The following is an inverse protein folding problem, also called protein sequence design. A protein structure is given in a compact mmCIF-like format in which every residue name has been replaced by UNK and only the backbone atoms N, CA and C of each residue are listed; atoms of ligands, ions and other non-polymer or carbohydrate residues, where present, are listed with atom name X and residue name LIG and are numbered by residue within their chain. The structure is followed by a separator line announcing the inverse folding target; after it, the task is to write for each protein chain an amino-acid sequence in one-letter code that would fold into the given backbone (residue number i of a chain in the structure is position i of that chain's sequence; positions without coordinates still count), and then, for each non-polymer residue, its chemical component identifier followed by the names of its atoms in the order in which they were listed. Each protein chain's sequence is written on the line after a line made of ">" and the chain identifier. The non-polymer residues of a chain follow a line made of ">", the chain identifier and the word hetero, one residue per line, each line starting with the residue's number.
data_IF_019154200686
#
_entry.id   IF_019154200686
#
_cell.length_a   1.000
_cell.length_b   1.000
_cell.length_c   1.000
_cell.angle_alpha   90.00
_cell.angle_beta   90.00
_cell.angle_gamma   90.00
#
_symmetry.space_group_name_H-M   'P 1'
#
loop_
_entity.id
_entity.type
_entity.pdbx_description
1 polymer ?
#
# COMPACT_ATOMS: atom_id res chain seq x y z
N UNK A 1 -47.27 27.93 3.90
CA UNK A 1 -47.11 26.37 4.22
C UNK A 1 -46.26 25.78 3.29
N UNK A 2 -44.79 25.43 3.26
CA UNK A 2 -44.24 24.77 2.56
C UNK A 2 -43.41 23.84 3.69
N UNK A 3 -43.59 22.81 3.74
CA UNK A 3 -42.93 21.60 4.89
C UNK A 3 -41.01 21.32 3.95
N UNK A 4 -39.85 21.68 4.77
CA UNK A 4 -38.42 21.12 4.16
C UNK A 4 -38.22 20.13 4.62
N UNK A 5 -38.38 19.11 4.20
CA UNK A 5 -38.09 17.69 4.61
C UNK A 5 -36.53 18.08 4.56
N UNK A 6 -36.03 17.38 5.86
CA UNK A 6 -34.27 17.43 5.91
C UNK A 6 -34.02 15.91 6.27
N UNK A 7 -33.17 15.05 5.35
CA UNK A 7 -32.81 13.82 5.12
C UNK A 7 -31.56 14.13 5.52
N UNK A 8 -31.54 13.65 7.13
CA UNK A 8 -30.50 13.06 8.30
C UNK A 8 -29.34 12.52 7.50
N UNK A 9 -28.32 12.70 7.71
CA UNK A 9 -27.26 12.35 7.49
C UNK A 9 -26.88 10.95 8.03
N UNK A 10 -26.60 10.37 7.96
CA UNK A 10 -26.28 8.94 8.92
C UNK A 10 -25.07 9.77 9.69
N UNK A 11 -25.09 9.70 11.22
CA UNK A 11 -24.08 10.19 12.00
C UNK A 11 -22.80 9.60 11.52
N UNK A 12 -21.88 9.88 11.73
CA UNK A 12 -20.15 9.29 12.38
C UNK A 12 -20.53 8.23 13.99
N UNK A 13 -20.24 7.55 13.89
CA UNK A 13 -20.24 6.57 14.87
C UNK A 13 -18.61 6.72 15.50
N UNK A 14 -18.34 7.00 16.44
CA UNK A 14 -17.15 6.81 17.34
C UNK A 14 -15.89 6.63 16.85
N UNK A 15 -15.53 8.09 16.81
CA UNK A 15 -13.48 8.14 17.16
C UNK A 15 -13.19 7.51 18.44
N UNK A 16 -13.54 6.88 19.57
CA UNK A 16 -12.91 6.65 20.55
C UNK A 16 -12.56 4.98 20.67
N UNK A 17 -12.83 4.60 19.64
CA UNK A 17 -12.22 2.93 19.39
C UNK A 17 -10.90 2.72 18.72
N UNK A 18 -10.57 3.41 18.43
CA UNK A 18 -9.18 3.39 16.92
C UNK A 18 -7.92 2.96 17.80
N UNK A 19 -7.52 3.82 18.88
CA UNK A 19 -6.33 4.04 19.63
C UNK A 19 -5.95 2.79 20.33
N UNK A 20 -6.53 1.97 20.35
CA UNK A 20 -5.93 0.37 21.40
C UNK A 20 -6.14 -0.82 20.39
N UNK A 21 -6.33 -0.79 19.37
CA UNK A 21 -6.52 -1.71 18.33
C UNK A 21 -5.35 -2.28 17.44
N UNK A 22 -5.09 -3.38 16.81
CA UNK A 22 -4.06 -3.69 16.13
C UNK A 22 -3.56 -3.57 15.02
N UNK A 23 -2.56 -3.16 13.98
CA UNK A 23 -2.51 -2.89 12.69
C UNK A 23 -1.55 -3.95 12.41
N UNK A 24 -2.34 -4.16 10.76
CA UNK A 24 -1.68 -5.27 10.05
C UNK A 24 -1.63 -4.89 8.68
N UNK A 25 -0.37 -5.76 7.99
CA UNK A 25 0.04 -4.84 6.52
C UNK A 25 -0.31 -6.02 5.96
N UNK A 26 -1.08 -5.54 4.65
CA UNK A 26 -0.94 -6.51 3.62
C UNK A 26 -0.09 -6.33 2.24
N UNK A 27 0.77 -7.10 2.29
CA UNK A 27 2.64 -6.60 1.05
C UNK A 27 1.63 -7.56 -0.13
N UNK A 28 1.77 -6.89 -1.29
CA UNK A 28 1.51 -7.04 -2.73
C UNK A 28 2.30 -7.79 -3.03
N UNK A 29 2.98 -9.07 -3.65
CA UNK A 29 3.97 -9.54 -4.09
C UNK A 29 4.14 -10.38 -5.37
N UNK A 30 2.81 -10.42 -5.72
CA UNK A 30 2.20 -11.73 -7.50
C UNK A 30 2.41 -11.01 -7.86
N UNK A 31 3.23 -9.80 -8.01
CA UNK A 31 3.47 -8.91 -9.54
C UNK A 31 4.42 -9.83 -10.76
N UNK A 32 4.55 -9.92 -11.65
CA UNK A 32 5.17 -10.86 -12.25
C UNK A 32 6.60 -10.56 -12.77
N UNK A 33 6.71 -9.07 -13.04
CA UNK A 33 8.20 -8.72 -13.22
C UNK A 33 8.85 -8.46 -14.58
N UNK A 34 7.93 -8.66 -15.37
CA UNK A 34 8.10 -9.14 -17.07
C UNK A 34 9.03 -7.17 -17.56
N UNK A 35 8.05 -6.69 -16.80
CA UNK A 35 8.63 -4.96 -17.31
C UNK A 35 10.69 -5.10 -17.01
N UNK A 36 10.84 -5.71 -15.72
CA UNK A 36 11.88 -5.80 -15.00
C UNK A 36 13.26 -6.54 -15.81
N UNK A 37 12.68 -7.15 -16.98
CA UNK A 37 13.25 -8.62 -17.37
C UNK A 37 14.21 -9.60 -16.65
N UNK A 38 13.45 -9.72 -15.21
CA UNK A 38 13.73 -10.49 -14.33
C UNK A 38 13.40 -12.07 -14.34
N UNK A 39 14.23 -13.46 -14.44
CA UNK A 39 13.61 -14.33 -14.18
C UNK A 39 13.01 -14.65 -13.11
N UNK A 40 11.72 -14.74 -12.68
CA UNK A 40 10.51 -15.01 -12.00
C UNK A 40 10.21 -13.65 -11.26
N UNK A 41 9.45 -13.46 -9.71
CA UNK A 41 7.99 -12.78 -9.40
C UNK A 41 9.55 -11.34 -8.90
N UNK A 42 8.70 -10.03 -9.35
CA UNK A 42 9.72 -9.22 -9.03
C UNK A 42 9.98 -8.72 -7.84
N UNK A 43 9.10 -8.90 -7.17
CA UNK A 43 9.39 -9.04 -5.15
C UNK A 43 10.99 -9.55 -4.81
N UNK A 44 11.36 -10.68 -6.13
CA UNK A 44 12.98 -11.45 -5.34
C UNK A 44 13.32 -10.40 -5.86
N UNK A 45 13.39 -9.92 -6.88
CA UNK A 45 14.80 -8.81 -7.64
C UNK A 45 15.21 -8.56 -6.35
N UNK A 46 16.69 -8.30 -6.39
CA UNK A 46 17.74 -7.90 -5.03
C UNK A 46 18.23 -6.44 -5.41
N UNK A 47 17.93 -5.38 -4.17
CA UNK A 47 18.68 -4.19 -4.20
C UNK A 47 19.70 -4.01 -2.97
N UNK A 48 20.67 -3.77 -3.54
CA UNK A 48 21.62 -3.89 -2.45
C UNK A 48 22.09 -5.48 -1.76
N UNK A 49 22.19 -6.30 -2.53
CA UNK A 49 22.07 -7.88 -1.92
C UNK A 49 21.02 -8.29 -0.63
N UNK A 50 19.87 -7.58 -1.30
CA UNK A 50 18.79 -7.62 -0.53
C UNK A 50 17.22 -7.72 -1.24
N UNK A 51 16.84 -8.94 -1.28
CA UNK A 51 14.73 -8.63 -1.84
C UNK A 51 14.07 -7.23 -1.61
N UNK A 52 13.49 -7.11 -3.11
CA UNK A 52 12.38 -5.95 -2.73
C UNK A 52 11.34 -6.52 -1.17
N UNK A 53 11.15 -7.51 -1.26
CA UNK A 53 9.85 -8.19 -0.66
C UNK A 53 10.41 -8.27 0.78
N UNK A 54 11.83 -8.58 0.99
CA UNK A 54 12.43 -8.54 1.92
C UNK A 54 12.92 -6.83 2.52
N UNK A 55 12.85 -6.00 2.21
CA UNK A 55 13.31 -4.37 2.44
C UNK A 55 12.01 -4.36 2.56
N UNK A 56 10.92 -4.30 2.17
CA UNK A 56 9.58 -3.84 1.88
C UNK A 56 8.77 -4.02 3.63
N UNK A 57 9.33 -5.55 3.47
CA UNK A 57 8.44 -5.97 5.17
C UNK A 57 9.21 -5.38 6.17
N UNK A 58 10.99 -5.25 6.08
CA UNK A 58 11.50 -4.52 7.29
C UNK A 58 11.21 -3.62 7.28
N UNK A 59 10.71 -2.49 6.05
CA UNK A 59 10.15 -0.97 6.58
C UNK A 59 9.10 -0.97 7.17
N UNK A 60 8.22 -1.90 6.67
CA UNK A 60 7.14 -1.88 7.49
C UNK A 60 7.17 -2.32 9.09
N UNK A 61 7.72 -3.18 9.51
CA UNK A 61 8.34 -3.30 11.23
C UNK A 61 9.13 -2.46 11.63
N UNK A 62 10.04 -1.89 10.95
CA UNK A 62 10.94 -0.99 11.50
C UNK A 62 10.19 0.49 11.77
N UNK A 63 8.79 0.63 11.32
CA UNK A 63 7.76 1.46 11.59
C UNK A 63 7.69 1.74 13.33
N UNK A 64 7.21 0.01 13.55
CA UNK A 64 7.18 0.51 15.16
C UNK A 64 5.82 0.19 15.12
N UNK A 65 4.38 0.35 14.56
CA UNK A 65 3.64 0.66 14.66
C UNK A 65 2.75 -0.89 13.86
N UNK A 66 3.39 -1.54 13.06
CA UNK A 66 2.94 -2.60 12.70
C UNK A 66 2.92 -4.34 13.28
N UNK A 67 1.91 -4.35 13.54
CA UNK A 67 1.94 -5.95 14.69
C UNK A 67 1.92 -7.44 13.76
N UNK A 68 1.33 -7.07 12.29
CA UNK A 68 1.49 -8.22 11.58
C UNK A 68 1.62 -8.09 10.45
N UNK A 69 2.38 -9.11 9.30
CA UNK A 69 2.31 -8.81 7.97
C UNK A 69 2.37 -9.82 7.00
N UNK A 70 0.77 -10.10 6.34
CA UNK A 70 0.69 -11.29 5.31
C UNK A 70 1.42 -10.73 3.87
N UNK A 71 2.10 -11.41 3.50
CA UNK A 71 2.76 -11.12 1.98
C UNK A 71 2.06 -12.15 1.15
N UNK A 72 1.61 -11.44 -0.03
CA UNK A 72 0.90 -12.44 -0.94
C UNK A 72 1.68 -12.67 -2.27
N UNK A 73 1.82 -13.89 -2.33
CA UNK A 73 3.07 -14.30 -3.83
C UNK A 73 2.26 -15.05 -4.47
N UNK A 74 3.33 -15.26 -5.49
CA UNK A 74 2.42 -16.59 -6.50
C UNK A 74 2.53 -17.90 -5.76
N UNK A 75 1.75 -18.43 -6.09
CA UNK A 75 1.83 -19.74 -5.63
C UNK A 75 2.70 -20.55 -6.09
N UNK A 76 3.86 -20.74 -6.79
CA UNK A 76 4.54 -21.34 -7.02
C UNK A 76 5.95 -21.33 -6.78
N UNK A 77 6.00 -20.11 -5.52
CA UNK A 77 7.39 -19.18 -5.34
C UNK A 77 7.33 -19.31 -3.93
N UNK A 78 5.88 -19.70 -2.91
CA UNK A 78 5.83 -19.87 -1.65
C UNK A 78 6.92 -20.17 -0.77
N UNK A 79 7.87 -21.33 -0.80
CA UNK A 79 8.81 -21.62 -0.68
C UNK A 79 9.29 -20.50 -0.32
N UNK A 80 10.21 -19.98 -1.49
CA UNK A 80 11.18 -18.79 -2.06
C UNK A 80 10.88 -17.48 -1.31
N UNK A 81 9.29 -16.80 -1.12
CA UNK A 81 9.08 -16.08 0.13
C UNK A 81 9.04 -16.41 1.54
N UNK A 82 9.07 -17.89 1.59
CA UNK A 82 8.65 -17.81 3.15
C UNK A 82 10.63 -18.11 3.50
N UNK A 83 11.29 -18.40 2.57
CA UNK A 83 12.91 -18.30 3.35
C UNK A 83 13.47 -16.99 3.15
N UNK A 84 12.56 -15.99 2.65
CA UNK A 84 12.86 -14.15 1.84
C UNK A 84 12.81 -13.97 3.76
N UNK A 85 11.29 -14.24 3.84
CA UNK A 85 10.69 -13.25 5.13
C UNK A 85 10.09 -13.86 5.62
N UNK A 86 9.65 -15.37 5.96
CA UNK A 86 9.13 -16.01 6.91
C UNK A 86 9.60 -16.02 8.04
N UNK A 87 8.82 -16.37 9.08
CA UNK A 87 9.25 -16.33 10.68
C UNK A 87 10.75 -16.84 10.90
N UNK A 88 11.58 -18.26 9.61
CA UNK A 88 12.28 -18.68 10.36
C UNK A 88 13.48 -17.47 9.55
N UNK A 89 13.35 -16.80 8.98
CA UNK A 89 14.45 -15.27 8.54
C UNK A 89 14.80 -14.62 9.38
N UNK A 90 14.13 -14.61 10.56
CA UNK A 90 14.70 -13.68 11.92
C UNK A 90 14.30 -11.84 11.27
N UNK A 91 13.78 -11.83 10.60
CA UNK A 91 13.00 -10.53 10.67
C UNK A 91 11.93 -9.54 11.46
N UNK A 92 11.77 -10.62 12.21
CA UNK A 92 10.78 -9.91 12.96
C UNK A 92 11.57 -9.64 14.12
N UNK A 93 12.32 -10.69 14.53
CA UNK A 93 12.81 -10.58 15.88
C UNK A 93 14.03 -9.75 15.63
N UNK A 94 14.46 -8.98 14.55
CA UNK A 94 15.93 -8.28 14.38
C UNK A 94 14.39 -6.44 14.15
N UNK A 95 13.52 -6.62 14.00
CA UNK A 95 12.82 -5.23 14.10
C UNK A 95 12.28 -5.04 15.96
N UNK A 96 12.37 -5.79 16.34
CA UNK A 96 11.87 -5.83 17.65
C UNK A 96 12.96 -5.24 18.50
N UNK A 97 14.62 -5.52 18.09
CA UNK A 97 15.42 -5.34 18.66
C UNK A 97 15.83 -3.90 18.05
N UNK A 98 16.07 -3.75 17.38
CA UNK A 98 16.09 -2.40 16.30
C UNK A 98 14.97 -1.45 17.05
N UNK A 99 13.66 -1.61 17.68
CA UNK A 99 12.81 -0.76 18.35
C UNK A 99 13.19 -0.52 19.68
N UNK A 100 13.55 -1.80 20.16
CA UNK A 100 14.22 -1.69 21.42
C UNK A 100 15.28 -0.68 21.54
N UNK A 101 16.14 -0.97 20.48
CA UNK A 101 17.49 0.50 20.65
C UNK A 101 17.22 1.66 20.30
N UNK A 102 16.55 1.99 19.83
CA UNK A 102 15.68 3.58 19.64
C UNK A 102 14.77 3.89 20.32
N UNK A 103 14.39 3.10 21.38
CA UNK A 103 13.94 3.70 22.44
C UNK A 103 14.83 4.02 23.84
N UNK A 104 16.09 3.57 23.81
CA UNK A 104 17.04 3.58 24.72
C UNK A 104 17.80 4.91 24.58
N UNK A 105 17.87 5.71 23.28
CA UNK A 105 18.20 7.11 22.71
C UNK A 105 17.58 8.09 22.53
N UNK A 106 16.88 8.59 23.69
CA UNK A 106 16.32 9.96 24.32
C UNK A 106 15.59 10.67 23.10
N UNK A 107 14.39 10.37 23.00
CA UNK A 107 13.47 11.48 23.40
C UNK A 107 12.71 10.87 23.99
N UNK A 108 12.58 11.74 25.26
CA UNK A 108 11.16 10.95 26.02
C UNK A 108 10.05 12.20 25.51
N UNK A 109 9.04 11.77 25.34
CA UNK A 109 7.87 12.40 24.93
C UNK A 109 6.94 11.29 24.11
N UNK A 110 5.88 10.80 24.39
CA UNK A 110 4.70 10.07 24.09
C UNK A 110 4.29 8.61 23.92
N UNK A 111 5.27 7.95 24.99
CA UNK A 111 4.53 6.99 25.22
C UNK A 111 4.60 6.40 26.56
N UNK A 112 3.78 7.75 27.44
CA UNK A 112 2.92 7.29 28.44
C UNK A 112 2.14 6.72 28.63
N UNK A 113 3.02 4.88 28.81
CA UNK A 113 1.88 3.51 29.12
C UNK A 113 1.53 3.93 30.14
N UNK A 114 0.26 3.62 30.58
CA UNK A 114 -0.38 3.91 31.66
C UNK A 114 -0.51 2.35 32.31
N UNK A 115 -0.49 1.88 33.75
CA UNK A 115 -0.31 0.28 33.99
C UNK A 115 -1.00 -0.61 33.43
N UNK A 116 -1.12 -1.04 32.57
CA UNK A 116 -2.24 -2.20 31.77
C UNK A 116 -1.77 -2.26 30.20
N UNK A 117 -0.61 -2.13 29.96
CA UNK A 117 -0.11 -2.67 28.80
C UNK A 117 0.02 -4.12 28.70
N UNK A 118 -0.53 -4.71 27.76
CA UNK A 118 -0.12 -5.86 27.98
C UNK A 118 1.07 -5.86 26.91
N UNK A 119 2.19 -7.21 27.12
CA UNK A 119 3.14 -7.10 26.54
C UNK A 119 2.66 -7.79 25.19
N UNK A 120 2.90 -7.27 23.81
CA UNK A 120 2.20 -7.41 22.60
C UNK A 120 2.38 -8.67 22.42
N UNK A 121 1.58 -9.29 21.58
CA UNK A 121 1.52 -10.19 20.66
C UNK A 121 3.22 -10.33 20.14
N UNK A 122 3.98 -11.31 19.60
CA UNK A 122 4.89 -11.21 18.50
C UNK A 122 4.38 -10.75 17.42
N UNK A 123 5.62 -10.04 17.00
CA UNK A 123 5.68 -9.43 15.32
C UNK A 123 5.43 -10.88 14.62
N UNK A 124 4.31 -10.75 13.47
CA UNK A 124 4.07 -12.31 12.92
C UNK A 124 4.68 -11.52 11.22
N UNK A 125 5.01 -12.51 11.14
CA UNK A 125 4.78 -12.62 9.12
C UNK A 125 4.91 -13.60 8.84
N UNK A 126 3.49 -14.09 7.70
CA UNK A 126 2.53 -14.84 6.86
C UNK A 126 2.70 -14.81 5.64
N UNK A 127 3.09 -15.72 4.69
CA UNK A 127 3.18 -15.71 3.33
C UNK A 127 2.15 -16.51 3.05
N UNK A 128 1.12 -16.11 1.72
CA UNK A 128 0.12 -16.66 1.28
C UNK A 128 -0.26 -16.64 -0.29
N UNK A 129 -0.87 -17.34 -1.01
CA UNK A 129 -0.85 -17.40 -2.11
C UNK A 129 -1.83 -16.29 -2.55
N UNK A 130 -1.38 -15.26 -3.66
CA UNK A 130 -2.17 -14.38 -3.97
C UNK A 130 -2.91 -14.70 -5.42
N UNK A 131 -3.70 -13.96 -5.80
CA UNK A 131 -4.56 -14.34 -6.98
C UNK A 131 -3.70 -13.95 -8.11
N UNK A 132 -4.03 -15.27 -9.47
CA UNK A 132 -3.39 -14.58 -10.23
C UNK A 132 -4.12 -13.90 -11.35
N UNK A 133 -5.74 -13.54 -11.00
CA UNK A 133 -6.52 -12.75 -11.81
C UNK A 133 -6.62 -11.52 -11.30
N UNK A 134 -6.22 -10.91 -10.45
CA UNK A 134 -5.71 -9.59 -10.23
C UNK A 134 -4.70 -9.37 -8.51
N UNK A 135 -4.43 -7.74 -9.18
CA UNK A 135 -3.79 -7.41 -7.89
C UNK A 135 -5.17 -7.14 -6.63
N UNK A 136 -5.97 -6.27 -7.30
CA UNK A 136 -7.22 -6.56 -6.11
C UNK A 136 -7.63 -7.68 -5.42
N UNK A 137 -7.83 -8.92 -6.10
CA UNK A 137 -7.91 -10.71 -5.63
C UNK A 137 -6.65 -10.88 -4.84
N UNK A 138 -5.92 -10.56 -5.07
CA UNK A 138 -4.45 -10.93 -4.19
C UNK A 138 -4.36 -10.25 -2.74
N UNK A 139 -5.34 -9.00 -2.89
CA UNK A 139 -5.30 -8.06 -1.64
C UNK A 139 -6.52 -8.53 -0.38
N UNK A 140 -7.36 -9.41 -1.32
CA UNK A 140 -8.67 -9.93 -0.60
C UNK A 140 -8.24 -11.07 -0.27
N UNK A 141 -7.35 -12.19 -0.34
CA UNK A 141 -6.82 -12.99 0.11
C UNK A 141 -6.07 -12.68 1.33
N UNK A 142 -4.68 -11.70 0.86
CA UNK A 142 -4.47 -11.34 2.17
C UNK A 142 -5.03 -10.60 3.23
N UNK A 143 -5.65 -10.02 3.07
CA UNK A 143 -7.03 -9.16 4.15
C UNK A 143 -7.70 -10.51 4.79
N UNK A 144 -8.33 -11.15 4.04
CA UNK A 144 -8.97 -12.67 4.92
C UNK A 144 -7.91 -13.05 6.12
N UNK A 145 -6.65 -13.53 5.30
CA UNK A 145 -5.52 -13.65 6.40
C UNK A 145 -4.99 -13.36 7.51
N UNK A 146 -5.24 -11.77 6.62
CA UNK A 146 -4.53 -10.79 8.27
C UNK A 146 -6.26 -10.61 9.41
N UNK A 147 -6.94 -10.62 8.85
CA UNK A 147 -7.57 -10.79 9.56
C UNK A 147 -7.68 -11.91 10.90
N UNK A 148 -7.60 -12.80 10.21
CA UNK A 148 -8.02 -14.13 10.64
C UNK A 148 -6.23 -14.37 12.07
N UNK A 149 -5.70 -13.89 11.49
CA UNK A 149 -4.59 -14.12 12.55
C UNK A 149 -4.72 -12.95 13.65
N UNK A 150 -4.63 -11.57 13.31
CA UNK A 150 -5.22 -10.48 14.34
C UNK A 150 -6.97 -9.69 14.12
N UNK A 151 -7.22 -10.56 14.77
CA UNK A 151 -8.90 -9.97 14.50
C UNK A 151 -8.98 -8.89 15.15
N UNK A 152 -8.63 -8.27 16.08
CA UNK A 152 -8.13 -7.13 16.39
C UNK A 152 -7.80 -5.78 15.87
N UNK A 153 -7.81 -6.47 14.82
CA UNK A 153 -7.28 -5.03 14.14
C UNK A 153 -7.58 -4.06 13.66
N UNK A 154 -7.49 -2.97 13.94
CA UNK A 154 -8.73 -1.77 13.45
C UNK A 154 -8.19 -0.91 12.51
N UNK A 155 -6.55 -1.30 12.26
CA UNK A 155 -6.03 -0.69 10.62
C UNK A 155 -5.43 -1.91 10.11
N UNK A 156 -5.55 -1.73 8.81
CA UNK A 156 -5.08 -2.58 8.10
C UNK A 156 -4.14 -1.57 6.62
N UNK A 157 -3.26 -1.94 6.38
CA UNK A 157 -2.12 -1.08 5.42
C UNK A 157 -2.06 -1.68 4.25
N UNK A 158 -1.74 -1.68 2.73
CA UNK A 158 -2.04 -2.13 1.58
C UNK A 158 -0.73 -1.67 1.15
N UNK A 159 0.49 -2.24 0.80
CA UNK A 159 1.58 -1.83 0.53
C UNK A 159 2.06 -2.87 -0.59
N UNK A 160 2.96 -2.35 -1.85
CA UNK A 160 3.31 -2.82 -2.50
C UNK A 160 4.56 -3.52 -2.66
N UNK A 161 5.21 -4.08 -2.61
CA UNK A 161 6.29 -5.12 -2.48
C UNK A 161 7.75 -4.26 -3.31
N UNK A 162 7.31 -4.03 -4.66
CA UNK A 162 7.67 -2.37 -5.09
C UNK A 162 8.41 -1.46 -4.77
N UNK A 163 7.96 -0.48 -3.53
CA UNK A 163 8.05 0.51 -2.83
C UNK A 163 8.81 0.16 -1.82
N UNK A 164 10.38 -0.93 -2.41
CA UNK A 164 10.66 -1.38 -1.28
C UNK A 164 11.88 -0.77 -0.76
N UNK A 165 12.05 0.84 -0.84
CA UNK A 165 12.75 1.83 -0.44
C UNK A 165 11.87 2.86 0.59
N UNK A 166 10.77 2.68 1.08
CA UNK A 166 9.84 3.56 1.30
C UNK A 166 10.36 3.93 3.26
N UNK A 167 10.31 5.11 3.57
CA UNK A 167 10.50 5.21 4.96
C UNK A 167 9.86 4.83 5.72
N UNK A 168 10.17 4.20 7.43
CA UNK A 168 9.17 3.82 8.24
C UNK A 168 8.56 5.06 8.76
N UNK A 169 9.02 6.63 8.57
CA UNK A 169 8.41 7.62 8.73
C UNK A 169 6.71 7.80 8.01
N UNK A 170 6.95 7.39 6.76
CA UNK A 170 5.45 7.02 5.94
C UNK A 170 4.22 6.49 6.24
N UNK A 171 4.94 5.38 7.11
CA UNK A 171 3.95 4.28 7.17
C UNK A 171 3.53 4.44 8.67
N UNK A 172 4.34 5.42 9.67
CA UNK A 172 3.69 6.22 11.27
C UNK A 172 3.11 6.95 10.56
N UNK A 173 3.02 7.99 9.79
CA UNK A 173 2.02 8.87 8.89
C UNK A 173 0.76 8.51 8.76
N UNK A 174 0.83 7.44 7.85
CA UNK A 174 -0.37 6.80 7.38
C UNK A 174 -1.31 6.41 8.32
N UNK A 175 -0.66 5.52 9.32
CA UNK A 175 -1.28 4.61 10.53
C UNK A 175 -1.74 5.90 11.49
N UNK A 176 -0.96 6.84 11.69
CA UNK A 176 -1.18 7.77 12.83
C UNK A 176 -2.73 8.80 12.59
N UNK A 177 -2.52 9.30 10.91
CA UNK A 177 -4.14 9.66 10.21
C UNK A 177 -5.45 8.87 10.40
N UNK A 178 -4.83 7.51 10.19
CA UNK A 178 -5.86 6.41 10.29
C UNK A 178 -6.69 6.31 11.53
N UNK A 179 -5.83 6.07 12.92
CA UNK A 179 -6.34 6.33 13.81
C UNK A 179 -7.15 7.47 14.43
N UNK A 180 -5.95 8.70 13.92
CA UNK A 180 -7.24 10.04 14.18
C UNK A 180 -8.31 10.18 13.97
N UNK A 181 -8.82 8.96 13.17
CA UNK A 181 -10.65 9.20 12.43
C UNK A 181 -10.57 9.21 10.99
N UNK A 182 -9.73 9.21 10.13
CA UNK A 182 -9.60 9.14 8.83
C UNK A 182 -10.07 7.75 8.33
N UNK A 183 -10.76 7.25 7.18
CA UNK A 183 -11.01 5.79 6.96
C UNK A 183 -10.28 5.26 6.01
N UNK A 184 -9.95 6.37 4.86
CA UNK A 184 -8.50 5.97 4.01
C UNK A 184 -8.03 6.90 3.84
N UNK A 185 -6.63 6.77 4.24
CA UNK A 185 -5.50 7.51 4.11
C UNK A 185 -4.11 7.07 2.81
N UNK A 186 -3.89 8.12 2.39
CA UNK A 186 -2.47 7.87 1.14
C UNK A 186 -1.59 8.69 1.17
N UNK A 187 -0.53 7.96 1.48
CA UNK A 187 0.79 9.00 0.87
C UNK A 187 0.69 9.33 -0.33
N UNK A 188 1.17 10.74 -0.22
CA UNK A 188 1.37 10.68 -1.94
C UNK A 188 2.20 12.17 -2.10
N UNK A 189 2.76 12.55 -3.14
CA UNK A 189 3.49 13.57 -3.40
C UNK A 189 3.12 14.52 -4.75
N UNK A 190 3.16 15.79 -4.61
CA UNK A 190 2.55 16.54 -5.70
C UNK A 190 3.30 16.05 -6.93
N UNK A 191 2.69 16.47 -7.59
CA UNK A 191 2.91 15.92 -9.52
C UNK A 191 4.01 16.98 -9.96
N UNK A 192 4.86 17.21 -10.23
CA UNK A 192 6.17 18.10 -10.65
C UNK A 192 6.09 18.60 -12.41
N UNK A 193 5.75 17.31 -13.28
CA UNK A 193 5.49 17.66 -14.72
C UNK A 193 4.15 18.36 -15.03
N UNK A 194 4.01 18.45 -15.92
CA UNK A 194 3.13 19.11 -16.95
C UNK A 194 1.87 17.75 -17.02
N UNK A 195 0.65 17.19 -16.64
CA UNK A 195 0.00 16.43 -17.09
C UNK A 195 -1.11 16.47 -18.17
N UNK A 196 -0.84 15.56 -19.29
CA UNK A 196 -2.03 15.95 -20.42
C UNK A 196 -3.17 14.81 -20.39
N UNK A 197 -4.35 14.75 -20.18
CA UNK A 197 -5.50 14.07 -20.85
C UNK A 197 -5.67 14.19 -22.13
N UNK A 198 -5.68 12.23 -22.56
CA UNK A 198 -5.24 12.35 -23.68
C UNK A 198 -6.91 11.60 -24.03
N UNK A 199 -7.24 11.81 -25.60
CA UNK A 199 -7.96 10.59 -26.05
C UNK A 199 -7.74 9.26 -25.98
N UNK A 200 -8.51 8.11 -25.62
CA UNK A 200 -8.66 6.66 -25.83
C UNK A 200 -8.64 6.26 -26.88
N UNK A 201 -9.85 7.28 -27.93
CA UNK A 201 -10.51 6.91 -29.80
C UNK A 201 -9.68 7.47 -30.32
N UNK A 202 -8.47 8.06 -30.37
CA UNK A 202 -8.18 8.19 -31.77
C UNK A 202 -6.59 8.23 -32.05
N UNK A 203 -6.08 7.07 -32.28
CA UNK A 203 -5.04 6.59 -33.01
C UNK A 203 -4.91 7.14 -34.44
N UNK A 204 -5.98 7.48 -34.95
CA UNK A 204 -6.15 8.04 -36.29
C UNK A 204 -5.72 9.84 -36.96
N UNK A 205 -5.00 9.82 -37.75
CA UNK A 205 -4.31 11.15 -38.05
C UNK A 205 -5.72 11.68 -38.77
N UNK A 206 -5.53 13.24 -39.48
CA UNK A 206 -6.69 13.82 -39.73
C UNK A 206 -7.40 13.01 -41.04
N UNK A 207 -8.88 12.93 -41.31
CA UNK A 207 -8.77 11.67 -42.53
C UNK A 207 -9.23 10.35 -41.76
N UNK A 208 -9.05 10.19 -40.77
CA UNK A 208 -9.09 8.41 -40.31
C UNK A 208 -8.00 7.72 -40.85
N UNK A 209 -7.10 7.89 -41.66
CA UNK A 209 -5.94 6.75 -42.09
C UNK A 209 -4.75 7.30 -40.41
N UNK A 210 -4.38 5.43 -40.23
CA UNK A 210 -3.17 5.57 -39.34
C UNK A 210 -2.01 6.31 -39.67
N UNK A 211 -1.44 7.20 -39.52
CA UNK A 211 -0.93 8.02 -39.52
C UNK A 211 0.36 6.75 -39.78
N UNK A 212 1.16 6.92 -40.84
CA UNK A 212 2.09 6.46 -41.29
C UNK A 212 3.80 6.37 -40.62
N UNK A 213 3.73 5.56 -39.42
CA UNK A 213 5.05 5.77 -38.76
C UNK A 213 5.33 5.53 -37.55
N UNK A 214 4.67 7.02 -36.70
CA UNK A 214 4.90 7.41 -35.33
C UNK A 214 3.42 7.64 -34.85
N UNK A 215 2.71 6.27 -33.69
CA UNK A 215 1.57 6.61 -33.23
C UNK A 215 1.14 7.93 -32.41
N UNK A 216 0.31 8.20 -32.65
CA UNK A 216 0.19 10.23 -32.05
C UNK A 216 -1.25 9.73 -30.71
N UNK A 217 -1.42 10.73 -30.12
CA UNK A 217 -2.60 10.42 -29.54
C UNK A 217 -2.75 11.96 -29.10
N UNK A 218 -4.05 11.97 -29.34
CA UNK A 218 -4.68 13.43 -28.98
C UNK A 218 -5.13 14.00 -27.85
N UNK A 219 -4.66 15.27 -27.56
CA UNK A 219 -4.68 16.23 -26.19
C UNK A 219 -5.86 16.60 -25.87
N UNK A 220 -7.04 15.73 -25.07
CA UNK A 220 -8.27 16.89 -25.28
C UNK A 220 -8.99 17.49 -23.62
N UNK A 221 -6.95 17.75 -22.43
CA UNK A 221 -7.14 18.27 -21.49
C UNK A 221 -6.13 18.15 -21.09
N UNK A 222 -5.78 19.11 -20.17
CA UNK A 222 -4.91 19.75 -19.30
C UNK A 222 -5.10 20.22 -17.80
N UNK A 223 -5.43 19.07 -16.89
CA UNK A 223 -5.65 18.99 -15.52
C UNK A 223 -4.52 20.27 -14.94
N UNK A 224 -5.16 20.75 -13.64
CA UNK A 224 -4.32 21.72 -12.90
C UNK A 224 -3.43 21.00 -12.28
N UNK A 225 -2.69 20.65 -12.13
CA UNK A 225 -1.07 20.06 -11.41
C UNK A 225 -1.16 20.02 -9.85
N UNK A 226 -1.60 21.35 -9.32
CA UNK A 226 -1.84 22.04 -8.27
C UNK A 226 -2.61 21.50 -7.83
N UNK A 227 -3.55 20.67 -8.09
CA UNK A 227 -4.81 19.51 -7.21
C UNK A 227 -4.31 17.88 -7.54
N UNK A 228 -3.48 17.91 -8.54
CA UNK A 228 -3.23 16.64 -8.70
C UNK A 228 -1.62 16.14 -7.64
N UNK A 229 -1.77 14.46 -7.11
CA UNK A 229 -0.92 14.33 -6.22
C UNK A 229 -0.60 12.71 -7.13
N UNK A 230 0.64 12.24 -6.88
CA UNK A 230 1.60 10.82 -7.64
C UNK A 230 1.03 10.21 -5.94
N UNK A 231 0.20 8.88 -5.66
CA UNK A 231 -0.29 8.36 -4.80
C UNK A 231 0.83 7.34 -4.80
N UNK A 232 1.29 6.81 -3.61
CA UNK A 232 2.41 5.90 -3.10
C UNK A 232 1.42 5.00 -1.74
N UNK A 233 2.40 4.19 -1.69
CA UNK A 233 2.08 2.67 -0.54
C UNK A 233 2.81 2.96 0.91
N UNK A 234 2.55 2.37 2.10
CA UNK A 234 1.13 1.62 2.07
C UNK A 234 0.20 2.67 2.30
N UNK A 235 -1.20 2.13 1.48
CA UNK A 235 -2.37 2.97 1.74
C UNK A 235 -3.23 2.76 3.30
N UNK A 236 -3.22 3.46 4.07
CA UNK A 236 -4.08 3.13 5.21
C UNK A 236 -5.67 3.53 5.35
N UNK A 237 -6.19 2.03 5.93
CA UNK A 237 -7.33 2.28 6.20
C UNK A 237 -8.02 1.73 7.31
N UNK A 238 -9.26 2.16 8.03
CA UNK A 238 -9.98 1.65 8.86
C UNK A 238 -10.87 -0.19 8.42
N UNK A 239 -10.27 -0.77 9.47
CA UNK A 239 -10.38 -2.38 8.93
C UNK A 239 -12.22 -2.43 8.46
N UNK A 240 -12.75 -1.96 8.99
CA UNK A 240 -14.41 -2.24 8.26
C UNK A 240 -14.71 -1.66 7.42
N UNK A 241 -13.92 -0.21 7.18
CA UNK A 241 -13.93 0.47 5.38
C UNK A 241 -13.35 -0.03 4.59
N UNK A 242 -12.23 -1.34 4.79
CA UNK A 242 -11.54 -1.51 3.82
C UNK A 242 -12.36 -3.02 3.35
N UNK A 243 -13.08 -3.86 4.48
CA UNK A 243 -13.60 -4.75 4.25
C UNK A 243 -15.07 -4.44 3.71
N UNK A 244 -16.20 -3.69 3.35
CA UNK A 244 -17.14 -3.18 2.74
C UNK A 244 -16.47 -2.75 1.72
N UNK A 245 -15.50 -2.08 1.18
CA UNK A 245 -14.73 -1.61 0.02
C UNK A 245 -14.71 -2.71 -0.80
N UNK A 246 -13.97 -3.83 -0.63
CA UNK A 246 -13.45 -5.03 -0.98
C UNK A 246 -15.12 -5.98 -1.39
N UNK A 247 -15.50 -6.43 -0.56
CA UNK A 247 -17.08 -7.03 -0.33
C UNK A 247 -17.62 -6.12 -1.99
N UNK A 248 -17.98 -4.48 -1.82
CA UNK A 248 -18.73 -4.16 -3.26
C UNK A 248 -17.79 -3.66 -4.13
N UNK A 249 -16.60 -3.79 -4.45
CA UNK A 249 -16.13 -4.74 -5.53
C UNK A 249 -15.77 -5.84 -6.12
N UNK A 250 -16.47 -6.86 -5.49
CA UNK A 250 -16.00 -8.34 -5.63
C UNK A 250 -15.82 -8.58 -6.73
N UNK A 251 -16.58 -8.04 -7.70
CA UNK A 251 -16.85 -9.04 -9.16
C UNK A 251 -16.19 -7.87 -9.92
N UNK A 252 -15.37 -6.68 -9.89
CA UNK A 252 -14.02 -6.13 -10.43
C UNK A 252 -12.81 -7.24 -10.47
N UNK A 253 -12.80 -7.59 -8.96
CA UNK A 253 -11.08 -8.65 -8.64
C UNK A 253 -11.18 -9.62 -9.41
N UNK A 254 -12.44 -10.35 -10.57
CA UNK A 254 -11.99 -11.46 -11.42
C UNK A 254 -11.33 -11.10 -12.71
N UNK A 255 -10.58 -9.86 -13.11
CA UNK A 255 -10.01 -9.43 -14.02
C UNK A 255 -9.36 -7.62 -13.75
N UNK A 256 -7.68 -8.31 -14.68
CA UNK A 256 -7.23 -6.44 -14.03
C UNK A 256 -7.41 -5.65 -14.46
N UNK A 257 -8.44 -5.72 -15.58
CA UNK A 257 -8.85 -4.80 -16.70
C UNK A 257 -9.87 -4.35 -16.06
N UNK A 258 -10.23 -4.51 -15.21
CA UNK A 258 -11.70 -4.09 -14.26
C UNK A 258 -11.60 -3.69 -12.89
N UNK A 259 -10.22 -4.22 -12.22
CA UNK A 259 -9.84 -4.45 -10.95
C UNK A 259 -9.46 -2.61 -10.98
N UNK A 260 -9.84 -2.29 -9.52
CA UNK A 260 -9.47 -0.41 -8.88
C UNK A 260 -7.99 -0.82 -9.35
N UNK A 261 -7.04 0.16 -9.68
CA UNK A 261 -5.83 0.43 -9.62
C UNK A 261 -5.03 0.35 -8.22
N UNK A 262 -6.10 0.96 -7.31
CA UNK A 262 -5.48 0.91 -5.90
C UNK A 262 -6.87 0.36 -4.83
N UNK A 263 -6.01 0.28 -3.61
CA UNK A 263 -7.33 -0.10 -2.77
C UNK A 263 -8.20 1.07 -2.52
N UNK A 264 -7.41 2.82 -2.07
CA UNK A 264 -8.11 3.75 -1.93
C UNK A 264 -9.91 4.27 -3.22
N UNK A 265 -8.99 3.62 -4.47
CA UNK A 265 -10.36 3.55 -5.43
C UNK A 265 -11.12 2.56 -5.20
N UNK A 266 -11.23 1.61 -4.62
CA UNK A 266 -12.30 0.79 -4.40
C UNK A 266 -13.36 1.49 -3.01
N UNK A 267 -12.66 2.01 -2.04
CA UNK A 267 -13.06 3.25 -0.74
C UNK A 267 -14.11 4.48 -2.08
N UNK A 268 -13.28 5.19 -2.24
CA UNK A 268 -14.00 5.96 -3.24
C UNK A 268 -15.32 5.63 -4.01
N UNK A 269 -15.06 4.32 -4.76
CA UNK A 269 -16.34 3.69 -5.52
C UNK A 269 -17.63 3.54 -4.42
N UNK A 270 -17.22 2.74 -3.55
CA UNK A 270 -18.37 2.54 -2.24
C UNK A 270 -18.56 3.50 -1.82
N UNK A 271 -18.35 5.13 -2.43
CA UNK A 271 -18.40 6.39 -1.81
C UNK A 271 -17.78 6.98 -0.31
N UNK A 272 -17.14 6.30 0.07
CA UNK A 272 -15.82 6.59 1.26
C UNK A 272 -15.20 7.88 0.62
N UNK A 273 -14.46 8.53 1.97
CA UNK A 273 -13.71 9.71 1.42
C UNK A 273 -12.07 9.10 1.96
N UNK A 274 -11.42 9.74 0.89
CA UNK A 274 -9.76 9.11 0.96
C UNK A 274 -9.04 10.20 1.22
N UNK A 275 -8.22 11.07 2.24
CA UNK A 275 -7.03 11.72 2.61
C UNK A 275 -5.71 11.65 1.91
N UNK A 276 -5.50 12.75 1.97
CA UNK A 276 -4.00 12.40 1.74
C UNK A 276 -2.74 12.80 3.03
N UNK A 277 -1.92 12.21 3.35
CA UNK A 277 -0.29 12.67 4.10
C UNK A 277 0.55 12.86 3.21
N UNK A 278 1.70 13.12 3.16
CA UNK A 278 2.92 13.55 2.88
C UNK A 278 3.53 12.34 2.89
N UNK A 279 4.03 11.83 1.62
CA UNK A 279 4.93 10.94 0.57
C UNK A 279 6.36 10.67 1.20
N UNK A 280 7.11 10.02 0.21
CA UNK A 280 8.45 10.21 0.75
C UNK A 280 8.72 10.36 -1.17
N UNK A 281 10.19 10.96 -1.92
CA UNK A 281 10.39 10.59 -2.83
C UNK A 281 11.16 8.68 -3.24
N UNK A 282 11.51 8.41 -1.82
CA UNK A 282 12.32 7.26 -1.24
C UNK A 282 11.28 5.93 -1.62
N UNK A 283 9.45 6.43 -1.69
CA UNK A 283 8.69 5.49 -1.48
C UNK A 283 8.50 5.05 -3.07
N UNK A 284 9.42 5.40 -3.90
CA UNK A 284 9.14 5.65 -5.37
C UNK A 284 8.56 3.51 -5.57
N UNK A 285 8.03 4.04 -6.67
CA UNK A 285 8.41 2.46 -7.17
C UNK A 285 9.04 1.47 -8.34
N UNK A 286 9.63 0.08 -8.28
CA UNK A 286 11.02 -0.13 -8.98
C UNK A 286 9.86 -0.75 -9.82
N UNK A 287 9.59 -0.55 -11.21
CA UNK A 287 8.75 -0.96 -12.53
C UNK A 287 10.18 -1.11 -13.74
N UNK A 288 10.73 -0.33 -13.88
CA UNK A 288 11.69 -0.58 -14.77
C UNK A 288 13.69 -0.66 -14.56
N UNK A 289 14.03 -1.01 -15.89
CA UNK A 289 15.69 -1.20 -15.35
C UNK A 289 16.21 0.04 -14.83
N UNK A 290 15.70 0.91 -15.04
CA UNK A 290 15.91 2.65 -14.72
C UNK A 290 15.61 2.65 -13.12
N UNK A 291 14.63 2.22 -12.76
CA UNK A 291 14.19 2.46 -11.22
C UNK A 291 15.04 1.95 -10.25
N UNK A 292 15.54 0.26 -11.02
CA UNK A 292 16.19 -0.62 -10.23
C UNK A 292 17.46 0.12 -9.79
N UNK A 293 18.31 0.53 -10.85
CA UNK A 293 19.17 1.47 -11.16
C UNK A 293 19.39 2.28 -9.94
N UNK A 294 18.24 2.90 -9.60
CA UNK A 294 18.37 4.52 -9.12
C UNK A 294 18.21 3.69 -7.49
N UNK A 295 17.19 2.74 -7.28
CA UNK A 295 16.93 2.23 -6.19
C UNK A 295 18.55 1.22 -5.93
N UNK A 296 19.63 0.95 -6.53
CA UNK A 296 20.70 0.94 -5.95
C UNK A 296 21.78 1.79 -5.54
N UNK A 297 21.53 2.17 -6.19
CA UNK A 297 22.49 3.74 -6.28
C UNK A 297 21.86 4.31 -4.66
N UNK A 298 20.35 4.48 -4.21
CA UNK A 298 20.01 5.08 -2.85
C UNK A 298 20.32 4.32 -2.05
N UNK A 299 20.07 2.66 -2.25
CA UNK A 299 20.61 1.83 -0.91
C UNK A 299 21.76 1.83 -0.49
N UNK A 300 22.82 2.03 -1.42
CA UNK A 300 24.04 1.77 -1.18
C UNK A 300 24.80 2.79 -0.16
N UNK A 301 24.03 4.24 -0.25
CA UNK A 301 24.04 5.54 0.37
C UNK A 301 23.51 5.39 2.02
N UNK A 302 22.78 4.19 2.70
CA UNK A 302 22.13 4.18 3.71
C UNK A 302 22.74 3.03 4.06
#
# INVERSE_FOLDING_TARGET
>A
MSATDGAGRPGSTDGAGRTGGGVVAVLTAAGSGTRLGAPGPKALVQVAGESLVRRAVRCLLSSGVVDHVVVTAPAEYLDRFEAEVGPASGLAAKAEADSAAQSDTGTAGLCAGGPGGACGAPIGIEVVPGSPSSRQASVALGLTAALAARPDAVVVLVHDAARALTPPGVVRRVVAAVRAGHDAVVPALPVADTVKEVSLAGRTGPGGAPAAGVPVEEVVGTPDRARLRAVQTPQGFATATLVAAHRLGADRAVDETRAASDDAGLVEAAGGTVVVVEGDPLAMKVTAPLDLALAEALAAVR
#
